data_IF_997114886372
#
_entry.id   IF_997114886372
#
_cell.length_a   1.000
_cell.length_b   1.000
_cell.length_c   1.000
_cell.angle_alpha   90.00
_cell.angle_beta   90.00
_cell.angle_gamma   90.00
#
_symmetry.space_group_name_H-M   'P 1'
#
loop_
_entity.id
_entity.type
_entity.pdbx_description
1 polymer ?
#
# COMPACT_ATOMS: atom_id res chain seq x y z
N UNK A 1 -27.08 3.45 -4.43
CA UNK A 1 -25.85 2.69 -5.29
C UNK A 1 -24.96 2.12 -4.48
N UNK A 2 -24.97 0.57 -5.23
CA UNK A 2 -24.49 -0.34 -4.48
C UNK A 2 -23.14 -0.69 -5.93
N UNK A 3 -22.22 0.06 -4.66
CA UNK A 3 -20.89 -0.36 -5.60
C UNK A 3 -20.49 -1.79 -5.33
N UNK A 4 -20.31 -2.50 -6.33
CA UNK A 4 -19.47 -3.75 -6.09
C UNK A 4 -18.44 -3.59 -5.82
N UNK A 5 -18.44 -4.47 -4.69
CA UNK A 5 -16.98 -4.30 -4.07
C UNK A 5 -15.67 -5.06 -5.16
N UNK A 6 -14.51 -4.51 -5.26
CA UNK A 6 -13.91 -5.17 -6.05
C UNK A 6 -13.47 -6.76 -5.59
N UNK A 7 -13.45 -7.57 -6.56
CA UNK A 7 -13.15 -8.73 -6.25
C UNK A 7 -11.66 -9.44 -6.23
N UNK A 8 -11.19 -9.03 -5.24
CA UNK A 8 -9.47 -9.63 -5.51
C UNK A 8 -9.54 -10.68 -5.63
N UNK A 9 -8.77 -10.82 -7.02
CA UNK A 9 -8.03 -12.64 -7.27
C UNK A 9 -7.09 -12.83 -6.97
N UNK A 10 -6.69 -14.00 -6.19
CA UNK A 10 -5.20 -14.02 -5.02
C UNK A 10 -4.10 -13.79 -5.90
N UNK A 11 -3.96 -13.43 -7.21
CA UNK A 11 -3.05 -13.23 -7.68
C UNK A 11 -2.30 -12.04 -8.05
N UNK A 12 -0.93 -11.97 -7.50
CA UNK A 12 -0.53 -10.77 -7.73
C UNK A 12 -0.40 -9.56 -8.91
N UNK A 13 -0.69 -10.38 -10.02
CA UNK A 13 -0.72 -9.55 -11.41
C UNK A 13 -2.09 -9.01 -11.37
N UNK A 14 -2.73 -9.63 -10.92
CA UNK A 14 -4.53 -8.81 -10.17
C UNK A 14 -4.74 -8.06 -9.58
N UNK A 15 -3.38 -8.33 -8.05
CA UNK A 15 -4.01 -6.78 -7.19
C UNK A 15 -2.95 -5.80 -8.03
N UNK A 16 -1.79 -6.28 -8.01
CA UNK A 16 -0.98 -4.99 -9.06
C UNK A 16 -1.68 -4.59 -10.22
N UNK A 17 -2.33 -4.96 -11.27
CA UNK A 17 -3.10 -4.22 -12.28
C UNK A 17 -4.28 -3.33 -11.19
N UNK A 18 -4.90 -4.40 -10.52
CA UNK A 18 -5.78 -3.58 -9.78
C UNK A 18 -5.16 -1.86 -9.11
N UNK A 19 -4.03 -2.23 -8.26
CA UNK A 19 -3.35 -1.01 -8.34
C UNK A 19 -3.23 0.24 -8.63
N UNK A 20 -2.50 -0.22 -10.48
CA UNK A 20 -2.22 0.42 -11.27
C UNK A 20 -3.76 1.47 -11.44
N UNK A 21 -4.51 0.57 -11.92
CA UNK A 21 -6.09 1.16 -12.16
C UNK A 21 -6.83 1.79 -10.91
N UNK A 22 -6.23 1.68 -9.77
CA UNK A 22 -6.67 2.48 -8.65
C UNK A 22 -5.71 3.60 -8.36
N UNK A 23 -4.82 3.65 -8.59
CA UNK A 23 -4.17 5.11 -8.64
C UNK A 23 -4.20 5.85 -10.07
N UNK A 24 -4.26 5.10 -11.21
CA UNK A 24 -4.96 6.04 -12.04
C UNK A 24 -6.02 6.84 -12.02
N UNK A 25 -6.89 6.37 -11.07
CA UNK A 25 -8.54 6.74 -10.85
C UNK A 25 -8.52 7.81 -9.80
N UNK A 26 -8.00 8.20 -8.82
CA UNK A 26 -7.91 8.76 -7.97
C UNK A 26 -6.65 9.78 -7.13
N UNK A 27 -6.88 10.53 -6.67
CA UNK A 27 -6.44 11.46 -5.93
C UNK A 27 -5.10 10.85 -4.91
N UNK A 28 -4.64 9.78 -4.87
CA UNK A 28 -3.58 8.98 -4.20
C UNK A 28 -2.19 9.26 -4.38
N UNK A 29 -1.51 10.13 -5.20
CA UNK A 29 -0.48 11.13 -5.20
C UNK A 29 -0.95 12.18 -3.76
N UNK A 30 -2.16 12.75 -3.87
CA UNK A 30 -2.44 13.41 -2.70
C UNK A 30 -2.53 12.69 -1.30
N UNK A 31 -2.29 11.51 -1.42
CA UNK A 31 -2.73 10.62 0.02
C UNK A 31 -1.46 10.91 1.00
N UNK A 32 -1.50 11.06 2.25
CA UNK A 32 -0.69 11.48 3.09
C UNK A 32 -0.06 10.14 3.46
N UNK A 33 1.31 10.02 3.15
CA UNK A 33 1.58 8.74 4.11
C UNK A 33 1.42 9.23 5.96
N UNK A 34 1.08 8.65 6.89
CA UNK A 34 1.22 8.86 7.91
C UNK A 34 2.44 8.04 8.46
N UNK A 35 2.46 6.74 7.89
CA UNK A 35 3.92 5.77 8.54
C UNK A 35 4.06 4.74 7.85
N UNK A 36 5.12 4.02 7.70
CA UNK A 36 5.71 3.12 7.15
C UNK A 36 6.45 2.31 7.98
N UNK A 37 6.17 0.82 8.03
CA UNK A 37 6.46 -0.13 9.03
C UNK A 37 7.08 -1.26 8.88
N UNK A 38 8.24 -1.93 8.78
CA UNK A 38 8.51 -3.17 7.69
C UNK A 38 8.34 -4.32 8.94
N UNK A 39 7.50 -5.11 9.31
CA UNK A 39 7.26 -6.13 9.81
C UNK A 39 7.27 -7.18 9.49
N UNK A 40 8.35 -8.36 10.04
CA UNK A 40 9.21 -9.77 9.39
C UNK A 40 8.17 -10.31 8.05
N UNK A 41 9.10 -9.69 6.95
CA UNK A 41 8.45 -9.88 6.15
C UNK A 41 7.53 -9.71 5.02
N UNK A 42 7.60 -8.17 6.20
CA UNK A 42 6.32 -7.56 5.43
C UNK A 42 6.39 -6.15 5.41
N UNK A 43 5.84 -5.16 4.52
CA UNK A 43 6.18 -4.08 5.18
C UNK A 43 4.37 -3.23 4.55
N UNK A 44 4.12 -2.31 5.95
CA UNK A 44 2.83 -1.73 6.09
C UNK A 44 3.16 -0.40 5.51
N UNK A 45 2.54 0.37 4.66
CA UNK A 45 2.45 1.74 4.63
C UNK A 45 1.10 1.99 4.82
N UNK A 46 0.65 2.88 6.18
CA UNK A 46 -0.76 3.43 6.44
C UNK A 46 -0.50 5.03 5.25
N UNK A 47 -1.68 5.16 5.22
CA UNK A 47 -2.68 6.13 4.13
C UNK A 47 -3.80 6.44 5.11
N UNK A 48 -4.00 8.05 4.60
CA UNK A 48 -5.10 8.22 5.30
C UNK A 48 -6.05 7.94 5.52
N UNK A 49 -6.89 7.31 4.11
CA UNK A 49 -7.95 6.20 4.14
C UNK A 49 -7.43 4.74 3.86
N UNK A 50 -6.55 4.05 3.43
CA UNK A 50 -6.27 3.20 3.04
C UNK A 50 -4.45 2.45 4.18
N UNK A 51 -4.38 0.99 4.10
CA UNK A 51 -3.14 0.11 4.50
C UNK A 51 -3.08 -0.51 2.96
N UNK A 52 -1.55 -0.37 2.25
CA UNK A 52 -0.57 -0.90 1.46
C UNK A 52 -0.30 -1.91 2.42
N UNK A 53 -0.48 -3.13 2.19
CA UNK A 53 0.27 -4.45 2.96
C UNK A 53 1.19 -4.60 1.64
N UNK A 54 2.58 -4.92 1.66
CA UNK A 54 3.62 -5.69 0.80
C UNK A 54 3.84 -7.04 2.14
N UNK A 55 3.93 -7.69 1.15
CA UNK A 55 3.88 -8.63 1.67
C UNK A 55 4.98 -9.59 0.83
N UNK A 56 5.54 -10.57 1.79
CA UNK A 56 7.24 -11.55 0.95
C UNK A 56 7.91 -10.48 1.00
N UNK A 57 8.57 -9.65 1.86
CA UNK A 57 9.07 -8.35 1.28
C UNK A 57 10.78 -9.08 1.38
N UNK A 58 11.13 -9.21 0.08
CA UNK A 58 12.92 -9.34 0.03
C UNK A 58 14.58 -8.26 -0.09
N UNK A 59 13.53 -6.95 -0.26
CA UNK A 59 14.08 -6.09 -0.40
C UNK A 59 13.35 -5.14 0.25
N UNK A 60 14.05 -4.11 1.09
CA UNK A 60 13.96 -2.90 1.49
C UNK A 60 15.30 -1.83 2.33
N UNK A 61 14.79 -0.81 1.56
CA UNK A 61 15.81 -0.29 1.61
C UNK A 61 14.65 1.82 2.13
N UNK A 62 14.84 2.28 2.79
CA UNK A 62 14.18 3.26 3.35
C UNK A 62 15.28 4.50 4.16
N UNK A 63 15.25 6.01 3.37
CA UNK A 63 15.70 6.82 3.83
C UNK A 63 14.64 8.10 3.86
N UNK A 64 14.02 7.49 4.53
CA UNK A 64 12.71 8.49 5.57
C UNK A 64 13.30 9.88 6.84
N UNK A 65 13.00 10.51 6.34
CA UNK A 65 14.00 11.45 7.83
C UNK A 65 12.29 12.06 8.69
N UNK A 66 11.31 11.72 8.25
CA UNK A 66 9.54 11.73 8.76
C UNK A 66 8.87 11.25 8.08
N UNK A 67 7.94 9.99 7.92
CA UNK A 67 7.15 8.81 7.34
C UNK A 67 6.10 10.10 7.32
N UNK A 68 5.68 11.01 7.92
CA UNK A 68 4.57 11.99 7.55
C UNK A 68 4.19 12.98 6.46
N UNK A 69 4.57 12.33 5.19
CA UNK A 69 4.73 13.44 4.32
C UNK A 69 4.08 13.18 3.30
N UNK A 70 3.73 13.34 1.64
CA UNK A 70 2.57 13.16 0.77
C UNK A 70 3.62 12.92 -0.23
N UNK A 71 3.17 12.16 -1.10
CA UNK A 71 3.41 11.34 -2.08
C UNK A 71 3.57 11.90 -3.43
N UNK A 72 5.02 12.05 -3.59
CA UNK A 72 5.55 13.18 -4.32
C UNK A 72 5.31 12.35 -6.39
N UNK A 73 5.84 11.12 -5.89
CA UNK A 73 6.29 10.26 -7.21
C UNK A 73 6.09 9.00 -6.56
N UNK A 74 5.77 7.46 -7.71
CA UNK A 74 5.94 6.64 -7.39
C UNK A 74 6.26 5.72 -8.94
N UNK A 75 7.06 4.58 -8.54
CA UNK A 75 7.67 3.69 -9.67
C UNK A 75 7.02 2.22 -8.82
N UNK A 76 5.98 1.47 -9.52
CA UNK A 76 5.88 -0.14 -9.25
C UNK A 76 6.58 -0.63 -11.01
N UNK A 77 7.80 -1.60 -10.51
CA UNK A 77 7.91 -2.35 -11.90
C UNK A 77 7.44 -3.86 -11.52
N UNK A 78 7.29 -4.38 -12.48
CA UNK A 78 6.73 -5.90 -12.01
C UNK A 78 8.05 -6.79 -13.30
N UNK A 79 8.94 -7.81 -12.34
CA UNK A 79 9.98 -8.59 -13.09
C UNK A 79 9.61 -9.77 -12.41
N UNK A 80 8.67 -10.79 -13.50
CA UNK A 80 8.24 -12.07 -13.22
C UNK A 80 7.54 -12.20 -11.85
N UNK A 81 7.89 -12.87 -10.68
CA UNK A 81 7.25 -12.73 -9.60
C UNK A 81 7.25 -11.68 -8.58
N UNK A 82 8.58 -11.42 -8.75
CA UNK A 82 8.60 -9.94 -7.08
C UNK A 82 8.38 -8.67 -8.74
N UNK A 83 7.53 -7.79 -7.27
CA UNK A 83 7.25 -6.19 -7.72
C UNK A 83 8.01 -5.83 -7.12
N UNK A 84 8.54 -4.16 -7.26
CA UNK A 84 8.79 -3.56 -6.51
C UNK A 84 8.46 -2.32 -6.75
N UNK A 85 8.26 -1.51 -5.64
CA UNK A 85 7.44 -0.48 -5.53
C UNK A 85 8.71 0.44 -5.07
N UNK A 86 8.94 1.99 -5.98
CA UNK A 86 10.07 2.92 -5.16
C UNK A 86 8.67 3.86 -4.81
N UNK A 87 8.58 4.95 -4.13
CA UNK A 87 7.93 5.71 -3.49
C UNK A 87 9.21 7.12 -3.10
N UNK A 88 9.02 8.09 -3.62
CA UNK A 88 9.25 9.11 -3.14
C UNK A 88 8.08 10.48 -2.72
N UNK A 89 8.62 10.60 -1.55
CA UNK A 89 7.97 11.53 -0.85
C UNK A 89 8.59 12.95 -0.44
N UNK A 90 8.42 14.15 -0.11
CA UNK A 90 9.13 15.39 0.28
C UNK A 90 10.14 15.14 1.05
N UNK A 91 9.97 14.44 2.07
CA UNK A 91 11.10 13.92 3.27
C UNK A 91 11.71 12.87 2.80
N UNK A 92 11.78 11.74 2.01
CA UNK A 92 12.60 10.75 1.39
C UNK A 92 12.16 10.29 0.85
N UNK A 93 12.64 8.75 0.92
CA UNK A 93 12.28 7.84 -0.20
C UNK A 93 12.48 6.11 0.41
N UNK A 94 11.71 5.19 -0.10
CA UNK A 94 11.42 4.22 -0.12
C UNK A 94 11.20 3.06 -1.31
N UNK A 95 11.97 2.39 -0.85
CA UNK A 95 11.91 1.17 -2.23
C UNK A 95 11.76 -0.50 -1.17
N UNK A 96 10.20 -0.99 -1.41
CA UNK A 96 10.48 -2.03 -1.20
C UNK A 96 9.84 -3.31 -2.32
N UNK A 97 10.78 -4.76 -2.65
CA UNK A 97 10.65 -5.67 -3.52
C UNK A 97 9.95 -6.55 -2.67
N UNK A 98 8.88 -7.38 -3.18
CA UNK A 98 7.46 -8.09 -2.78
C UNK A 98 7.04 -9.09 -3.77
N UNK A 99 6.40 -10.09 -3.30
CA UNK A 99 5.49 -11.19 -3.76
C UNK A 99 4.03 -11.04 -3.69
N UNK A 100 3.81 -10.40 -2.90
CA UNK A 100 1.97 -9.90 -3.10
C UNK A 100 1.96 -8.67 -1.83
N UNK A 101 0.92 -8.04 -2.71
CA UNK A 101 0.45 -6.67 -2.46
C UNK A 101 -1.04 -6.72 -1.85
N UNK A 102 -1.33 -6.36 -0.64
CA UNK A 102 -3.28 -6.13 -0.61
C UNK A 102 -3.09 -4.62 -0.02
N UNK A 103 -4.29 -4.34 -0.72
CA UNK A 103 -4.75 -2.63 -0.47
C UNK A 103 -5.80 -2.90 0.37
N UNK A 104 -5.89 -2.54 1.89
CA UNK A 104 -7.13 -2.48 2.83
C UNK A 104 -7.70 -1.33 3.00
N UNK A 105 -9.41 -1.15 2.65
CA UNK A 105 -9.60 0.12 3.08
C UNK A 105 -9.74 0.45 4.84
N UNK A 106 -9.33 1.27 5.01
CA UNK A 106 -9.36 1.70 6.93
C UNK A 106 -10.85 1.74 7.17
N UNK A 107 -11.76 1.79 6.43
CA UNK A 107 -13.18 1.32 7.56
C UNK A 107 -13.81 -0.01 7.67
N UNK A 108 -12.86 -0.85 6.50
CA UNK A 108 -12.63 -2.78 6.50
C UNK A 108 -12.51 -2.99 7.56
N UNK A 109 -11.35 -2.15 8.55
CA UNK A 109 -10.83 -3.03 10.11
C UNK A 109 -11.35 -2.14 11.01
N UNK A 110 -12.75 -1.49 10.73
CA UNK A 110 -13.67 -1.12 11.89
C UNK A 110 -14.47 -2.55 11.86
N UNK A 111 -14.64 -2.99 11.17
CA UNK A 111 -15.74 -4.57 11.02
C UNK A 111 -14.82 -5.17 11.81
N UNK A 112 -13.65 -5.51 11.93
CA UNK A 112 -12.70 -6.37 12.57
C UNK A 112 -12.77 -6.11 14.08
N UNK A 113 -12.91 -5.00 14.68
CA UNK A 113 -13.16 -4.93 16.38
C UNK A 113 -14.46 -4.79 16.34
N UNK A 114 -15.25 -6.02 16.91
CA UNK A 114 -16.48 -6.14 17.55
C UNK A 114 -16.44 -4.72 18.33
N UNK A 115 -17.73 -4.17 18.52
CA UNK A 115 -17.97 -3.17 19.23
C UNK A 115 -17.36 -3.68 20.78
N UNK A 116 -16.79 -3.31 21.54
CA UNK A 116 -16.41 -3.13 23.34
C UNK A 116 -18.21 -2.82 23.64
N UNK A 117 -18.84 -3.07 23.82
CA UNK A 117 -20.19 -2.97 24.38
C UNK A 117 -19.85 -1.88 25.81
N UNK A 118 -20.53 -0.92 25.08
CA UNK A 118 -21.32 0.03 25.89
C UNK A 118 -22.38 0.37 25.31
#
# INVERSE_FOLDING_TARGET
MNRARPVTEDGLQSNVQLLQQFWNRSTFHDMRIESIRRLNGRVVVNLNDYFLVLVGVKRYVEKFDDPETVWLYHSLEINGSVATLQVEAELGEFEASFTNLRLIDRRDLKVLIPPVDA
#
